data_IF_339834688192
#
_entry.id   IF_339834688192
#
_cell.length_a   1.000
_cell.length_b   1.000
_cell.length_c   1.000
_cell.angle_alpha   90.00
_cell.angle_beta   90.00
_cell.angle_gamma   90.00
#
_symmetry.space_group_name_H-M   'P 1'
#
loop_
_entity.id
_entity.type
_entity.pdbx_description
1 polymer ?
#
# COMPACT_ATOMS: atom_id res chain seq x y z
N UNK A 1 -17.12 -2.05 7.71
CA UNK A 1 -17.61 -1.55 6.42
C UNK A 1 -16.84 -1.62 5.71
N UNK A 2 -17.43 -2.29 4.21
CA UNK A 2 -16.51 -2.04 3.24
C UNK A 2 -15.99 -0.32 2.98
N UNK A 3 -14.73 -0.28 2.68
CA UNK A 3 -14.11 0.87 2.67
C UNK A 3 -13.87 1.29 1.25
N UNK A 4 -14.28 0.46 0.15
CA UNK A 4 -14.64 0.55 -0.83
C UNK A 4 -15.81 0.31 -1.92
N UNK A 5 -16.61 1.14 -3.12
CA UNK A 5 -17.60 0.57 -3.60
C UNK A 5 -17.55 -0.22 -4.47
N UNK A 6 -18.91 -0.87 -5.00
CA UNK A 6 -18.58 -1.74 -5.56
C UNK A 6 -18.17 -1.46 -7.30
N UNK A 7 -18.41 -0.22 -7.74
CA UNK A 7 -17.24 -0.04 -8.93
C UNK A 7 -15.78 0.10 -8.73
N UNK A 8 -15.52 0.38 -7.78
CA UNK A 8 -14.39 0.50 -7.65
C UNK A 8 -13.21 -0.81 -7.64
N UNK A 9 -14.16 -1.66 -6.22
CA UNK A 9 -13.78 -3.18 -6.16
C UNK A 9 -13.66 -3.79 -7.56
N UNK A 10 -14.61 -3.86 -8.83
CA UNK A 10 -14.84 -4.01 -10.04
C UNK A 10 -13.33 -3.80 -10.71
N UNK A 11 -13.12 -2.31 -10.52
CA UNK A 11 -12.31 -1.90 -11.37
C UNK A 11 -10.71 -2.49 -10.65
N UNK A 12 -10.86 -2.33 -9.12
CA UNK A 12 -9.23 -3.32 -9.00
C UNK A 12 -9.19 -4.45 -8.75
N UNK A 13 -10.67 -5.13 -9.29
CA UNK A 13 -10.33 -6.66 -9.95
C UNK A 13 -10.31 -6.77 -11.13
N UNK A 14 -10.03 -5.73 -12.14
CA UNK A 14 -10.31 -6.31 -13.85
C UNK A 14 -8.66 -6.67 -14.05
N UNK A 15 -8.91 -7.82 -15.28
CA UNK A 15 -7.70 -7.54 -16.00
C UNK A 15 -6.94 -6.62 -16.52
N UNK A 16 -7.38 -5.29 -16.54
CA UNK A 16 -6.50 -4.09 -17.11
C UNK A 16 -5.72 -3.79 -16.18
N UNK A 17 -6.70 -3.31 -14.83
CA UNK A 17 -6.09 -2.87 -13.70
C UNK A 17 -4.88 -4.15 -13.02
N UNK A 18 -4.92 -5.21 -13.71
CA UNK A 18 -3.71 -6.68 -13.05
C UNK A 18 -2.84 -6.17 -14.24
N UNK A 19 -2.77 -6.03 -15.36
CA UNK A 19 -1.42 -5.46 -16.63
C UNK A 19 -0.69 -4.29 -16.21
N UNK A 20 -2.01 -3.30 -15.62
CA UNK A 20 -1.27 -2.12 -15.37
C UNK A 20 -0.51 -2.35 -14.21
N UNK A 21 -0.67 -2.99 -13.46
CA UNK A 21 -0.21 -3.30 -12.10
C UNK A 21 1.37 -3.70 -11.69
N UNK A 22 1.18 -5.10 -12.89
CA UNK A 22 2.19 -5.79 -13.23
C UNK A 22 3.36 -4.64 -14.57
N UNK A 23 2.91 -4.55 -15.55
CA UNK A 23 3.87 -3.77 -16.71
C UNK A 23 4.04 -2.67 -16.15
N UNK A 24 3.59 -2.03 -15.54
CA UNK A 24 3.67 -0.36 -15.45
C UNK A 24 4.06 0.14 -13.46
N UNK A 25 3.22 0.13 -12.65
CA UNK A 25 3.16 0.43 -11.56
C UNK A 25 4.05 0.06 -10.92
N UNK A 26 3.51 -1.53 -10.95
CA UNK A 26 5.37 -2.13 -9.73
C UNK A 26 6.56 -1.58 -10.09
N UNK A 27 6.61 -1.81 -11.25
CA UNK A 27 8.21 -1.93 -11.87
C UNK A 27 8.89 -0.44 -11.66
N UNK A 28 7.99 0.92 -11.87
CA UNK A 28 7.97 2.46 -11.75
C UNK A 28 8.13 2.46 -9.99
N UNK A 29 7.10 1.95 -9.49
CA UNK A 29 7.28 1.98 -7.86
C UNK A 29 8.28 1.61 -6.76
N UNK A 30 8.91 0.18 -7.38
CA UNK A 30 9.93 -0.72 -7.16
C UNK A 30 11.07 -0.41 -7.42
N UNK A 31 11.42 1.14 -8.44
CA UNK A 31 12.54 1.09 -9.07
C UNK A 31 13.43 1.82 -8.12
N UNK A 32 14.92 0.92 -7.88
CA UNK A 32 15.73 1.27 -7.11
C UNK A 32 14.93 0.78 -5.71
N UNK A 33 14.24 -0.05 -4.87
CA UNK A 33 14.17 -0.18 -3.71
C UNK A 33 14.49 -1.89 -3.84
N UNK A 34 15.21 -2.34 -2.65
CA UNK A 34 15.27 -3.69 -1.68
C UNK A 34 14.51 -4.01 -1.09
N UNK A 35 13.24 -4.85 -1.41
CA UNK A 35 12.03 -5.39 -0.84
C UNK A 35 12.78 -6.62 0.52
N UNK A 36 14.12 -7.15 0.18
CA UNK A 36 14.64 -8.26 1.17
C UNK A 36 14.04 -9.44 1.04
N UNK A 37 13.65 -9.83 2.31
CA UNK A 37 13.12 -11.46 2.95
C UNK A 37 11.93 -11.18 3.27
N UNK A 38 11.38 -10.20 3.92
CA UNK A 38 10.26 -10.21 4.66
C UNK A 38 9.16 -8.93 4.28
N UNK A 39 8.42 -8.77 3.55
CA UNK A 39 7.49 -7.62 3.31
C UNK A 39 6.53 -7.69 3.52
N UNK A 40 5.72 -6.54 4.34
CA UNK A 40 4.61 -6.03 4.24
C UNK A 40 3.57 -5.53 3.47
N UNK A 41 2.98 -5.82 3.37
CA UNK A 41 1.59 -5.15 2.15
C UNK A 41 0.61 -4.83 3.27
N UNK A 42 0.53 -3.58 2.76
CA UNK A 42 -0.81 -2.93 3.52
C UNK A 42 -2.06 -2.31 2.49
N UNK A 43 -3.33 -2.55 2.79
CA UNK A 43 -4.37 -2.45 2.16
C UNK A 43 -4.30 -2.94 0.43
N UNK A 44 -4.09 -4.53 0.41
CA UNK A 44 -4.27 -5.21 -0.53
C UNK A 44 -5.28 -5.59 -1.55
N UNK A 45 -6.31 -5.63 -0.71
CA UNK A 45 -7.61 -5.21 -1.75
C UNK A 45 -7.94 -6.86 -2.09
N UNK A 46 -8.23 -6.98 -3.64
CA UNK A 46 -8.18 -7.98 -4.30
C UNK A 46 -6.63 -8.89 -4.14
N UNK A 47 -6.06 -8.12 -3.73
CA UNK A 47 -4.54 -8.88 -3.87
C UNK A 47 -3.77 -8.78 -5.28
N UNK A 48 -4.36 -7.79 -6.47
CA UNK A 48 -2.99 -8.19 -7.76
C UNK A 48 -1.62 -7.96 -7.52
N UNK A 49 -1.50 -7.12 -6.75
CA UNK A 49 -0.28 -6.26 -5.71
C UNK A 49 0.28 -7.73 -5.31
N UNK A 50 -0.38 -8.13 -4.54
CA UNK A 50 0.28 -9.24 -3.60
C UNK A 50 0.70 -10.65 -4.71
N UNK A 51 -0.07 -10.54 -5.78
CA UNK A 51 0.40 -11.76 -7.15
C UNK A 51 1.91 -11.24 -7.46
N UNK A 52 1.61 -10.37 -7.77
CA UNK A 52 3.60 -9.78 -7.96
C UNK A 52 4.70 -9.96 -7.31
N UNK A 53 3.81 -9.34 -5.62
CA UNK A 53 4.84 -8.95 -4.90
C UNK A 53 5.67 -10.07 -4.09
N UNK A 54 4.81 -10.85 -4.21
CA UNK A 54 5.29 -12.75 -3.84
C UNK A 54 6.08 -13.08 -4.13
N UNK A 55 5.92 -12.74 -5.87
CA UNK A 55 7.51 -13.59 -6.45
C UNK A 55 8.55 -12.52 -6.37
N UNK A 56 8.50 -11.74 -5.48
CA UNK A 56 9.98 -10.81 -5.72
C UNK A 56 10.29 -10.74 -4.24
N UNK A 57 9.72 -11.58 -3.48
CA UNK A 57 10.13 -11.93 -2.09
C UNK A 57 9.90 -12.95 -1.37
N UNK A 58 10.43 -13.60 -0.62
CA UNK A 58 10.79 -14.99 0.52
C UNK A 58 9.17 -14.92 0.98
N UNK A 59 8.91 -14.08 1.69
CA UNK A 59 7.84 -13.81 2.59
C UNK A 59 7.16 -12.67 2.18
N UNK A 60 5.63 -12.77 2.16
CA UNK A 60 4.82 -11.70 2.15
C UNK A 60 4.01 -11.50 3.58
N UNK A 61 3.35 -10.69 4.16
CA UNK A 61 2.52 -10.53 5.13
C UNK A 61 1.78 -9.03 4.33
N UNK A 62 0.15 -9.70 4.26
CA UNK A 62 -0.77 -8.71 4.11
C UNK A 62 -1.61 -8.45 4.72
N UNK A 63 -2.39 -6.99 5.17
CA UNK A 63 -2.82 -7.02 5.80
C UNK A 63 -3.79 -5.54 5.39
N UNK A 64 -5.08 -6.47 5.54
CA UNK A 64 -6.37 -6.01 4.81
C UNK A 64 -7.60 -5.42 5.80
N UNK A 65 -7.71 -4.33 6.19
CA UNK A 65 -8.96 -4.14 7.23
C UNK A 65 -10.35 -4.17 6.78
N UNK A 66 -10.64 -4.88 5.40
CA UNK A 66 -11.77 -5.31 5.01
C UNK A 66 -11.89 -6.99 5.63
N UNK A 67 -12.65 -7.41 6.17
CA UNK A 67 -12.65 -9.23 6.78
C UNK A 67 -12.71 -9.49 5.88
N UNK A 68 -13.86 -9.44 4.69
CA UNK A 68 -14.48 -10.48 3.48
C UNK A 68 -13.55 -10.55 2.51
N UNK A 69 -12.66 -9.19 2.22
CA UNK A 69 -11.67 -9.15 1.31
C UNK A 69 -10.47 -10.05 1.88
N UNK A 70 -10.30 -9.50 3.36
CA UNK A 70 -8.91 -11.07 3.64
C UNK A 70 -9.21 -12.15 3.77
N UNK A 71 -10.73 -12.20 4.06
CA UNK A 71 -10.53 -14.25 3.84
C UNK A 71 -10.82 -14.73 3.01
N UNK A 72 -11.30 -13.81 1.55
CA UNK A 72 -11.30 -14.48 -0.09
C UNK A 72 -9.87 -14.14 -0.57
N UNK A 73 -8.65 -13.24 -0.11
CA UNK A 73 -7.02 -13.25 -0.30
C UNK A 73 -6.45 -14.49 0.52
N UNK A 74 -6.78 -14.77 1.56
CA UNK A 74 -6.30 -15.58 3.04
C UNK A 74 -6.59 -17.16 2.00
N UNK A 75 -7.85 -17.57 1.41
CA UNK A 75 -8.51 -18.93 0.83
C UNK A 75 -7.94 -19.29 -0.41
N UNK A 76 -7.56 -17.75 -1.22
CA UNK A 76 -6.84 -17.80 -2.41
C UNK A 76 -5.64 -17.99 -2.78
N UNK A 77 -4.98 -17.60 -2.01
CA UNK A 77 -3.34 -17.88 -1.61
C UNK A 77 -2.72 -18.57 -0.12
N UNK A 78 -3.78 -19.28 -0.43
CA UNK A 78 -3.30 -20.77 1.09
C UNK A 78 -2.36 -21.81 0.81
N UNK A 79 -1.13 -22.01 0.87
CA UNK A 79 -0.27 -22.52 0.51
C UNK A 79 1.14 -22.11 -0.35
N UNK A 80 0.67 -20.85 -0.21
CA UNK A 80 1.93 -19.68 -0.55
C UNK A 80 2.84 -19.04 0.40
N UNK A 81 3.69 -18.45 -0.02
CA UNK A 81 4.52 -17.83 0.86
C UNK A 81 4.05 -16.51 1.26
N UNK A 82 2.60 -15.88 1.26
CA UNK A 82 1.72 -14.88 1.37
C UNK A 82 0.75 -15.64 2.72
N UNK A 83 0.90 -14.25 3.74
CA UNK A 83 0.26 -14.87 5.19
C UNK A 83 -1.17 -12.93 5.20
N UNK A 84 -1.98 -13.85 4.81
CA UNK A 84 -3.09 -12.75 5.30
C UNK A 84 -3.53 -12.32 6.75
N UNK A 85 -3.47 -11.22 7.22
CA UNK A 85 -3.92 -10.64 8.63
C UNK A 85 -5.36 -9.42 8.12
N UNK A 86 -6.60 -9.57 8.73
CA UNK A 86 -7.32 -8.33 8.94
C UNK A 86 -6.82 -7.69 9.81
N UNK A 87 -6.67 -6.05 9.35
CA UNK A 87 -5.79 -5.49 10.52
C UNK A 87 -6.01 -3.67 10.25
N UNK A 88 -5.74 -3.15 11.14
CA UNK A 88 -5.84 -1.64 10.42
C UNK A 88 -4.27 -0.90 10.05
N UNK A 89 -4.13 -0.46 9.37
CA UNK A 89 -2.69 -0.19 8.86
C UNK A 89 -1.86 0.92 10.61
N UNK A 90 -3.30 1.84 10.97
CA UNK A 90 -2.92 2.89 11.85
C UNK A 90 -2.65 2.04 12.99
N UNK A 91 -2.80 0.97 13.11
CA UNK A 91 -2.26 -0.31 14.31
C UNK A 91 -2.06 -1.30 14.13
N UNK A 92 -0.53 -1.45 13.39
CA UNK A 92 -0.40 -3.20 13.72
C UNK A 92 -0.13 -3.43 14.46
N UNK A 93 -0.24 -5.09 14.27
CA UNK A 93 -0.16 -5.99 15.69
C UNK A 93 1.06 -6.91 15.15
N UNK A 94 2.01 -5.59 14.83
CA UNK A 94 3.79 -6.51 14.77
C UNK A 94 4.64 -6.25 16.07
N UNK A 95 5.66 -6.51 16.41
CA UNK A 95 6.57 -5.41 17.11
C UNK A 95 7.51 -4.43 16.38
N UNK A 96 8.08 -3.69 16.24
CA UNK A 96 8.98 -3.05 15.88
C UNK A 96 9.83 -3.03 15.19
N UNK A 97 10.73 -3.00 13.74
CA UNK A 97 11.72 -3.81 13.05
C UNK A 97 11.67 -5.13 13.08
N UNK A 98 9.84 -5.54 12.84
CA UNK A 98 9.94 -7.02 12.01
C UNK A 98 10.35 -6.90 11.00
N UNK A 99 10.06 -6.40 9.66
CA UNK A 99 9.84 -6.29 7.83
C UNK A 99 11.31 -5.93 7.61
N UNK A 100 11.34 -6.34 6.34
CA UNK A 100 12.32 -5.85 5.43
C UNK A 100 11.79 -4.81 5.14
N UNK A 101 11.00 -4.50 4.38
CA UNK A 101 10.38 -3.76 3.46
C UNK A 101 8.52 -3.69 3.88
N UNK A 102 7.82 -2.59 3.49
CA UNK A 102 6.42 -2.35 3.01
C UNK A 102 6.44 -1.43 2.40
N UNK A 103 5.04 -2.73 1.47
CA UNK A 103 4.25 -1.55 0.29
C UNK A 103 3.21 -1.17 0.56
N UNK A 104 2.70 -0.10 0.12
CA UNK A 104 1.42 0.72 0.38
C UNK A 104 1.15 1.26 -1.18
N UNK A 105 0.52 0.36 -1.63
CA UNK A 105 0.01 0.35 -3.38
C UNK A 105 -1.68 1.26 -2.98
N UNK A 106 -1.99 2.38 -3.40
CA UNK A 106 -3.17 3.02 -4.16
C UNK A 106 -4.31 2.60 -2.85
N UNK A 107 -3.65 3.00 -1.62
CA UNK A 107 -4.58 3.02 -0.18
C UNK A 107 -4.76 3.69 0.36
N UNK A 108 -3.38 4.69 0.46
CA UNK A 108 -3.44 6.13 1.44
C UNK A 108 -4.64 7.11 1.80
N UNK A 109 -5.40 7.29 -0.01
CA UNK A 109 -6.58 7.87 -0.05
C UNK A 109 -7.81 7.25 0.73
N UNK A 110 -8.07 5.79 0.86
CA UNK A 110 -8.71 5.65 1.82
C UNK A 110 -9.03 5.38 3.21
N UNK A 111 -8.01 6.11 3.30
CA UNK A 111 -7.78 6.70 4.82
C UNK A 111 -8.27 7.85 5.20
N UNK A 112 -9.45 7.86 6.45
CA UNK A 112 -10.28 9.00 6.30
C UNK A 112 -9.85 10.31 6.95
N UNK A 113 -8.70 10.18 6.81
CA UNK A 113 -8.28 11.72 7.45
C UNK A 113 -6.68 11.66 7.11
N UNK A 114 -6.08 12.69 6.82
CA UNK A 114 -4.59 13.54 6.99
C UNK A 114 -4.01 12.79 8.01
N UNK A 115 -4.57 13.17 9.40
CA UNK A 115 -3.72 12.67 10.74
C UNK A 115 -3.97 11.16 11.12
N UNK A 116 -5.07 10.07 10.19
CA UNK A 116 -4.91 8.95 10.23
C UNK A 116 -3.84 8.24 9.24
N UNK A 117 -3.38 9.00 8.45
CA UNK A 117 -2.55 8.56 7.62
C UNK A 117 -1.27 8.97 7.56
N UNK A 118 -1.03 9.88 8.51
CA UNK A 118 0.39 9.88 9.07
C UNK A 118 0.69 9.07 10.05
N UNK A 119 -0.52 8.41 10.80
CA UNK A 119 -0.72 7.48 11.91
C UNK A 119 0.12 6.09 10.98
N UNK A 120 -0.99 6.05 10.15
CA UNK A 120 -0.37 4.56 9.10
C UNK A 120 1.04 4.70 8.65
N UNK A 121 1.85 5.76 8.33
CA UNK A 121 2.73 6.37 7.87
C UNK A 121 3.88 5.70 9.47
N UNK A 122 3.44 6.33 10.26
CA UNK A 122 4.28 6.27 11.53
C UNK A 122 4.30 4.62 11.94
N UNK A 123 3.53 3.73 11.79
CA UNK A 123 3.46 2.47 11.85
C UNK A 123 3.93 1.62 10.78
N UNK A 124 4.15 2.10 9.65
CA UNK A 124 4.85 1.58 8.62
C UNK A 124 6.60 1.64 9.29
N UNK A 125 6.77 2.77 9.40
CA UNK A 125 8.00 3.04 9.75
C UNK A 125 8.63 2.55 10.83
N UNK A 126 7.43 2.45 12.30
CA UNK A 126 7.85 1.50 13.21
C UNK A 126 8.28 0.17 12.76
N UNK A 127 7.67 -0.55 12.42
CA UNK A 127 7.79 -2.12 12.24
C UNK A 127 8.53 -2.66 11.26
N UNK A 128 9.25 -1.37 10.26
CA UNK A 128 10.31 -1.61 9.67
C UNK A 128 11.53 -2.09 10.30
N UNK A 129 12.47 -2.74 9.90
CA UNK A 129 13.61 -2.52 10.49
C UNK A 129 14.70 -1.34 10.16
N UNK A 130 15.85 -1.05 11.05
CA UNK A 130 16.74 -0.06 10.41
C UNK A 130 17.24 -0.49 8.99
N UNK A 131 17.55 0.77 8.04
CA UNK A 131 17.53 0.62 7.08
C UNK A 131 16.61 -0.34 6.22
N UNK A 132 15.39 -0.92 6.49
CA UNK A 132 14.15 -0.99 5.93
C UNK A 132 13.51 0.03 5.19
N UNK A 133 13.03 -0.40 3.88
CA UNK A 133 12.20 0.32 2.70
C UNK A 133 10.88 0.30 2.80
N UNK A 134 10.25 1.41 2.76
CA UNK A 134 8.87 2.14 2.30
C UNK A 134 8.83 1.99 1.08
N UNK A 135 8.17 1.60 0.17
CA UNK A 135 7.84 2.09 -1.81
C UNK A 135 6.35 1.86 -1.52
N UNK A 136 5.94 2.85 -2.33
CA UNK A 136 4.23 3.40 -2.29
C UNK A 136 4.01 3.76 -3.35
N UNK A 137 2.91 4.07 -3.82
CA UNK A 137 2.40 4.78 -5.12
C UNK A 137 0.57 5.28 -4.59
N UNK A 138 0.30 6.51 -4.66
CA UNK A 138 -1.37 7.10 -4.39
C UNK A 138 -1.82 7.24 -6.00
N UNK A 139 -3.30 7.94 -5.99
CA UNK A 139 -4.05 8.53 -7.11
C UNK A 139 -3.47 10.07 -6.58
N UNK A 140 -3.25 11.03 -8.10
CA UNK A 140 -3.66 12.09 -7.21
C UNK A 140 -4.97 12.36 -7.52
N UNK A 141 -5.36 13.89 -6.69
CA UNK A 141 -6.56 14.34 -6.80
C UNK A 141 -7.03 14.64 -8.55
N UNK A 142 -7.93 13.66 -9.36
CA UNK A 142 -8.36 13.98 -10.24
C UNK A 142 -9.95 13.93 -10.41
N UNK A 143 -10.83 14.68 -11.24
CA UNK A 143 -12.16 14.31 -11.47
C UNK A 143 -12.61 12.77 -11.77
N UNK A 144 -12.08 12.30 -12.53
CA UNK A 144 -12.28 10.77 -12.61
C UNK A 144 -11.91 10.06 -11.74
N UNK A 145 -11.19 10.14 -10.46
CA UNK A 145 -10.95 9.69 -9.10
C UNK A 145 -11.68 9.43 -8.17
N UNK A 146 -12.31 11.39 -8.69
CA UNK A 146 -13.43 11.49 -7.69
C UNK A 146 -14.73 11.26 -7.77
N UNK A 147 -14.90 10.99 -9.28
CA UNK A 147 -16.17 9.81 -9.85
C UNK A 147 -16.07 8.12 -9.32
N UNK A 148 -14.91 7.86 -9.14
CA UNK A 148 -15.02 6.57 -9.38
C UNK A 148 -14.86 6.38 -7.74
N UNK A 149 -14.86 6.93 -6.76
CA UNK A 149 -14.95 7.02 -5.49
C UNK A 149 -16.28 7.51 -4.99
N UNK A 150 -17.34 7.86 -5.53
CA UNK A 150 -18.28 8.04 -4.75
C UNK A 150 -18.83 7.30 -3.76
N UNK A 151 -19.05 7.93 -2.88
CA UNK A 151 -19.56 6.73 -1.93
C UNK A 151 -18.13 5.88 -1.11
N UNK A 152 -17.38 6.48 -1.42
CA UNK A 152 -15.74 6.02 -0.34
C UNK A 152 -15.49 6.79 0.16
N UNK A 153 -14.98 6.71 0.73
CA UNK A 153 -13.88 7.45 1.32
C UNK A 153 -12.80 7.77 0.54
N UNK A 154 -12.50 8.98 0.46
CA UNK A 154 -11.48 9.68 -0.76
C UNK A 154 -10.80 10.67 -0.10
N UNK A 155 -9.72 10.60 0.09
CA UNK A 155 -8.59 11.97 1.11
C UNK A 155 -7.10 11.60 0.60
N UNK A 156 -7.11 12.23 -1.00
CA UNK A 156 -6.15 12.43 -1.77
C UNK A 156 -4.89 12.74 -1.15
N UNK A 157 -3.41 12.18 -1.21
CA UNK A 157 -2.08 12.77 -0.83
C UNK A 157 -2.04 13.82 -1.58
N UNK A 158 -1.15 14.92 -0.77
CA UNK A 158 -0.79 16.24 -1.42
C UNK A 158 0.80 15.51 -1.43
N UNK A 159 1.50 15.38 -3.32
CA UNK A 159 2.59 14.92 -3.16
C UNK A 159 3.65 15.91 -2.64
N UNK A 160 3.24 17.40 -2.43
CA UNK A 160 3.94 18.36 -2.10
C UNK A 160 4.29 18.30 -0.32
N UNK A 161 3.52 17.37 0.16
CA UNK A 161 3.67 17.88 1.41
C UNK A 161 4.40 16.65 2.16
N UNK A 162 3.80 15.62 1.11
CA UNK A 162 4.16 13.76 1.47
C UNK A 162 5.50 13.55 2.20
N UNK A 163 6.65 14.36 1.41
CA UNK A 163 8.19 14.10 1.86
C UNK A 163 8.34 14.32 3.24
N UNK A 164 7.98 15.79 3.82
CA UNK A 164 8.06 16.29 4.95
C UNK A 164 7.02 15.08 5.81
N UNK A 165 5.74 14.69 5.40
CA UNK A 165 5.03 13.55 6.33
C UNK A 165 6.18 12.00 6.71
N UNK A 166 6.89 12.12 5.23
CA UNK A 166 7.38 10.54 5.40
C UNK A 166 8.70 10.80 6.75
N UNK A 167 8.96 12.13 6.47
CA UNK A 167 10.31 12.21 7.13
C UNK A 167 9.69 12.43 8.72
N UNK A 168 8.65 13.14 9.21
CA UNK A 168 8.19 13.03 10.62
C UNK A 168 7.43 11.75 11.06
N UNK A 169 6.91 10.86 9.88
CA UNK A 169 6.47 9.09 10.64
C UNK A 169 7.95 8.35 10.75
N UNK A 170 9.39 9.19 10.54
CA UNK A 170 10.29 8.80 11.43
C UNK A 170 11.22 7.79 10.09
N UNK A 171 11.31 8.05 8.81
CA UNK A 171 11.83 7.58 7.77
C UNK A 171 12.97 8.53 8.02
N UNK A 172 14.68 8.30 7.96
CA UNK A 172 15.51 9.01 7.59
C UNK A 172 15.71 9.81 6.02
N UNK A 173 15.28 8.97 5.05
CA UNK A 173 15.51 8.88 3.71
C UNK A 173 14.10 9.07 3.28
N UNK A 174 13.54 10.15 1.95
CA UNK A 174 12.11 10.05 1.68
C UNK A 174 12.64 10.69 0.22
N UNK A 175 11.66 9.99 -0.89
CA UNK A 175 11.78 10.63 -2.20
C UNK A 175 10.00 10.52 -2.60
N UNK A 176 9.54 11.43 -3.40
CA UNK A 176 8.41 10.91 -3.80
C UNK A 176 8.89 11.83 -5.07
N UNK A 177 7.75 10.91 -6.00
CA UNK A 177 7.56 11.64 -7.53
C UNK A 177 6.63 11.49 -8.16
N UNK A 178 5.98 12.62 -9.08
CA UNK A 178 4.92 12.48 -9.55
C UNK A 178 5.41 11.87 -11.51
N UNK A 179 3.85 10.74 -11.75
CA UNK A 179 3.87 10.74 -13.22
C UNK A 179 2.65 10.94 -13.67
N UNK A 180 2.45 11.01 -14.74
CA UNK A 180 0.76 11.72 -14.93
C UNK A 180 -0.29 12.29 -13.67
N UNK A 181 -0.76 11.18 -13.60
CA UNK A 181 -2.09 11.25 -12.39
C UNK A 181 -2.36 10.53 -11.02
N UNK A 182 -0.59 10.08 -10.78
CA UNK A 182 -0.24 8.88 -10.01
C UNK A 182 1.27 9.95 -9.12
N UNK A 183 1.16 9.32 -8.20
CA UNK A 183 2.56 9.82 -7.23
C UNK A 183 3.14 8.53 -6.43
N UNK A 184 4.72 8.28 -6.80
CA UNK A 184 5.20 6.78 -6.26
C UNK A 184 5.69 8.01 -5.26
N UNK A 185 6.82 7.29 -4.19
CA UNK A 185 7.37 7.50 -2.90
C UNK A 185 7.77 6.14 -2.28
N UNK A 186 9.51 6.65 -1.94
CA UNK A 186 10.35 5.19 -1.50
C UNK A 186 10.68 6.53 -0.46
N UNK A 187 11.18 5.70 0.94
CA UNK A 187 11.65 5.89 2.30
C UNK A 187 12.13 4.76 2.89
N UNK A 188 13.03 5.06 3.32
CA UNK A 188 14.19 4.27 4.00
C UNK A 188 14.15 5.05 5.89
N UNK A 189 13.44 3.58 6.44
CA UNK A 189 14.14 3.55 7.74
C UNK A 189 15.94 4.16 8.54
#
# INVERSE_FOLDING_TARGET
>A
MATVNKAHLEFCSSPEWARLVEDELLPWVLDGCELGDDLLEVGPGPGLTTDVLRGRTARVTAVELDLDLAGKLAARLAGSNVRVIAGDVTRLPFPAGRFSAAACLTMLHHIPSPALQDAALAELARVLRPGGVLAGSDGLDTPARRELHVGDVFVPVDPGTLEGRLRTAGFGRARVDVAGDRVRFAATR
#
